data_IF_645262102596
#
_entry.id   IF_645262102596
#
_cell.length_a   1.000
_cell.length_b   1.000
_cell.length_c   1.000
_cell.angle_alpha   90.00
_cell.angle_beta   90.00
_cell.angle_gamma   90.00
#
_symmetry.space_group_name_H-M   'P 1'
#
loop_
_entity.id
_entity.type
_entity.pdbx_description
1 polymer ?
#
# COMPACT_ATOMS: atom_id res chain seq x y z
N UNK A 1 6.33 7.11 29.54
CA UNK A 1 5.89 6.80 28.33
C UNK A 1 5.26 7.60 27.71
N UNK A 2 5.63 8.75 27.00
CA UNK A 2 5.00 9.50 26.55
C UNK A 2 3.42 9.16 25.54
N UNK A 3 2.67 9.76 25.68
CA UNK A 3 1.17 9.63 24.74
C UNK A 3 2.20 9.83 23.24
N UNK A 4 1.62 8.85 22.81
CA UNK A 4 1.70 9.25 20.94
C UNK A 4 0.36 10.47 20.96
N UNK A 5 0.53 11.66 20.54
CA UNK A 5 -0.39 12.29 20.10
C UNK A 5 -0.62 12.18 18.82
N UNK A 6 -2.46 12.19 18.36
CA UNK A 6 -2.63 12.06 17.14
C UNK A 6 -1.90 13.44 16.50
N UNK A 7 -1.71 12.76 15.27
CA UNK A 7 -1.55 14.22 14.33
C UNK A 7 -2.95 14.17 13.81
N UNK A 8 -3.42 15.66 13.67
CA UNK A 8 -4.39 16.38 12.36
C UNK A 8 -4.46 16.68 11.16
N UNK A 9 -5.38 15.72 10.74
CA UNK A 9 -5.09 15.87 9.25
C UNK A 9 -5.30 17.52 8.68
N UNK A 10 -4.50 18.00 7.87
CA UNK A 10 -4.70 19.18 7.50
C UNK A 10 -5.74 19.25 6.42
N UNK A 11 -5.26 18.32 5.51
CA UNK A 11 -6.18 18.45 4.37
C UNK A 11 -7.34 17.78 4.74
N UNK A 12 -8.71 18.18 4.67
CA UNK A 12 -10.49 18.13 4.78
C UNK A 12 -10.85 17.84 3.80
N UNK A 13 -9.63 17.54 2.50
CA UNK A 13 -10.49 16.92 1.50
C UNK A 13 -11.70 15.74 1.63
N UNK A 14 -12.71 15.57 0.76
CA UNK A 14 -13.23 14.24 1.27
C UNK A 14 -12.86 13.45 0.19
N UNK A 15 -11.63 13.65 -0.83
CA UNK A 15 -11.38 12.84 -1.69
C UNK A 15 -9.55 13.00 -2.31
N UNK A 16 -9.21 12.39 -2.99
CA UNK A 16 -7.83 12.40 -3.23
C UNK A 16 -7.65 12.76 -4.71
N UNK A 17 -7.30 13.54 -5.22
CA UNK A 17 -7.50 14.13 -6.70
C UNK A 17 -6.20 13.31 -7.40
N UNK A 18 -6.36 12.53 -8.24
CA UNK A 18 -5.65 11.49 -9.19
C UNK A 18 -5.26 11.80 -10.76
N UNK A 19 -5.57 13.08 -10.71
CA UNK A 19 -5.53 13.67 -11.83
C UNK A 19 -3.98 13.74 -12.59
N UNK A 20 -3.27 14.67 -11.41
CA UNK A 20 -1.80 14.48 -11.27
C UNK A 20 -0.64 13.21 -11.65
N UNK A 21 -1.57 12.18 -10.91
CA UNK A 21 -0.99 11.37 -11.39
C UNK A 21 -1.06 10.60 -12.81
N UNK A 22 -2.43 10.92 -13.51
CA UNK A 22 -2.76 10.15 -14.61
C UNK A 22 -1.46 11.28 -15.76
N UNK A 23 -1.69 12.64 -15.13
CA UNK A 23 -0.71 13.32 -16.43
C UNK A 23 0.46 12.61 -16.48
N UNK A 24 1.39 12.32 -15.24
CA UNK A 24 2.56 12.06 -15.04
C UNK A 24 2.83 10.94 -15.62
N UNK A 25 1.65 9.80 -15.65
CA UNK A 25 1.73 8.85 -16.00
C UNK A 25 1.40 9.25 -17.92
N UNK A 26 1.01 9.82 -18.33
CA UNK A 26 1.07 10.28 -19.47
C UNK A 26 1.94 10.75 -20.65
N UNK A 27 2.76 11.59 -19.56
CA UNK A 27 3.54 12.24 -19.86
C UNK A 27 5.39 11.75 -19.79
N UNK A 28 5.20 10.23 -19.49
CA UNK A 28 6.43 9.44 -19.13
C UNK A 28 6.13 8.21 -19.94
N UNK A 29 5.21 7.64 -20.28
CA UNK A 29 5.11 6.08 -19.99
C UNK A 29 3.46 6.00 -21.44
N UNK A 30 2.74 6.78 -21.40
CA UNK A 30 1.78 6.94 -22.14
C UNK A 30 1.99 6.59 -23.89
N UNK A 31 2.26 5.82 -24.84
CA UNK A 31 2.67 5.49 -25.83
C UNK A 31 4.17 5.61 -26.04
N UNK A 32 4.80 5.33 -24.87
CA UNK A 32 5.95 4.82 -25.52
C UNK A 32 6.20 3.30 -24.35
N UNK A 33 7.36 2.73 -25.20
CA UNK A 33 8.11 1.28 -25.14
C UNK A 33 8.53 1.12 -23.71
N UNK A 34 7.96 0.22 -22.60
CA UNK A 34 8.85 0.05 -21.43
C UNK A 34 10.27 0.19 -21.64
N UNK A 35 10.97 0.58 -20.72
CA UNK A 35 12.59 0.10 -20.70
C UNK A 35 12.70 -1.03 -20.55
N UNK A 36 13.83 -1.18 -21.15
CA UNK A 36 14.38 -2.71 -21.56
C UNK A 36 15.51 -2.86 -20.41
N UNK A 37 16.26 -1.85 -19.54
CA UNK A 37 17.07 -1.92 -19.22
C UNK A 37 17.39 -0.79 -18.49
N UNK A 38 18.67 -0.81 -16.60
CA UNK A 38 18.39 0.01 -15.28
C UNK A 38 18.30 0.95 -16.20
N UNK A 39 19.81 1.41 -17.38
CA UNK A 39 19.58 3.22 -17.95
C UNK A 39 18.36 3.65 -17.62
N UNK A 40 17.60 3.18 -18.82
CA UNK A 40 16.40 3.37 -19.47
C UNK A 40 15.35 3.64 -18.80
N UNK A 41 15.43 2.49 -17.51
CA UNK A 41 14.29 2.82 -16.09
C UNK A 41 14.80 3.79 -15.63
N UNK A 42 15.74 4.14 -14.88
CA UNK A 42 15.92 5.57 -14.43
C UNK A 42 15.93 6.25 -15.09
N UNK A 43 16.56 6.70 -16.26
CA UNK A 43 15.82 7.39 -16.72
C UNK A 43 14.57 8.37 -16.83
N UNK A 44 13.96 7.46 -17.33
CA UNK A 44 11.98 7.29 -17.28
C UNK A 44 11.44 7.72 -16.50
N UNK A 45 11.88 6.90 -14.58
CA UNK A 45 11.74 7.55 -13.50
C UNK A 45 12.18 8.87 -13.04
N UNK A 46 13.44 9.44 -13.79
CA UNK A 46 14.09 10.38 -13.33
C UNK A 46 15.28 10.19 -11.63
N UNK A 47 15.05 9.00 -11.40
CA UNK A 47 15.98 9.14 -9.87
C UNK A 47 16.50 7.97 -10.18
N UNK A 48 17.60 7.61 -9.40
CA UNK A 48 18.51 6.26 -9.78
C UNK A 48 17.41 4.78 -9.05
N UNK A 49 17.46 3.53 -9.48
CA UNK A 49 17.19 2.16 -9.17
C UNK A 49 18.14 1.55 -8.69
N UNK A 50 18.57 2.28 -7.76
CA UNK A 50 19.19 1.23 -7.13
C UNK A 50 19.18 0.16 -6.57
N UNK A 51 18.26 0.11 -5.74
CA UNK A 51 17.30 -1.34 -5.23
C UNK A 51 16.76 -2.16 -6.86
N UNK A 52 16.52 -1.61 -7.99
CA UNK A 52 16.30 -2.84 -8.54
C UNK A 52 17.49 -3.03 -9.08
N UNK A 53 18.78 -3.39 -9.12
CA UNK A 53 20.05 -3.16 -9.70
C UNK A 53 19.97 -4.05 -8.32
N UNK A 54 19.97 -4.15 -7.11
CA UNK A 54 20.75 -5.25 -6.26
C UNK A 54 19.58 -6.17 -6.18
N UNK A 55 18.21 -5.72 -6.52
CA UNK A 55 17.05 -7.21 -6.87
C UNK A 55 17.79 -8.08 -7.93
N UNK A 56 18.26 -7.76 -9.18
CA UNK A 56 18.92 -8.51 -9.90
C UNK A 56 20.27 -9.26 -9.55
N UNK A 57 21.10 -8.20 -8.52
CA UNK A 57 22.02 -9.28 -8.22
C UNK A 57 21.89 -10.27 -6.96
N UNK A 58 20.91 -9.89 -6.21
CA UNK A 58 20.56 -10.91 -5.66
C UNK A 58 19.71 -12.22 -5.95
N UNK A 59 18.78 -11.72 -7.20
CA UNK A 59 18.08 -12.90 -7.93
C UNK A 59 18.16 -12.77 -9.47
N UNK A 60 19.12 -13.09 -9.72
CA UNK A 60 19.72 -13.05 -11.59
C UNK A 60 18.52 -13.51 -12.41
N UNK A 61 17.64 -14.21 -12.07
CA UNK A 61 17.21 -15.00 -12.82
C UNK A 61 15.49 -14.43 -13.36
N UNK A 62 15.23 -13.10 -12.01
CA UNK A 62 14.26 -12.65 -12.36
C UNK A 62 14.30 -11.25 -13.42
N UNK A 63 15.49 -11.02 -13.83
CA UNK A 63 16.08 -9.58 -14.71
C UNK A 63 15.26 -9.77 -15.97
N UNK A 64 15.62 -10.55 -16.94
CA UNK A 64 14.84 -10.65 -17.81
C UNK A 64 13.62 -10.80 -17.87
N UNK A 65 12.82 -11.69 -17.41
CA UNK A 65 11.40 -11.79 -17.09
C UNK A 65 10.99 -10.50 -16.86
N UNK A 66 11.50 -9.49 -16.13
CA UNK A 66 10.86 -8.03 -15.63
C UNK A 66 11.12 -7.19 -16.33
N UNK A 67 12.29 -6.83 -17.79
CA UNK A 67 12.35 -6.20 -18.65
C UNK A 67 11.36 -6.77 -19.69
N UNK A 68 11.16 -7.68 -19.98
CA UNK A 68 10.37 -8.44 -21.17
C UNK A 68 9.39 -8.10 -21.26
N UNK A 69 8.22 -8.31 -19.55
CA UNK A 69 7.08 -8.93 -19.31
C UNK A 69 6.14 -8.24 -17.99
N UNK A 70 7.13 -8.07 -17.21
CA UNK A 70 6.82 -7.61 -15.81
C UNK A 70 6.29 -6.21 -16.08
N UNK A 71 7.94 -5.69 -16.21
CA UNK A 71 7.79 -4.08 -16.18
C UNK A 71 6.50 -3.49 -17.27
N UNK A 72 6.23 -4.18 -18.77
CA UNK A 72 5.34 -3.47 -19.34
C UNK A 72 3.92 -3.97 -19.19
N UNK A 73 3.74 -4.92 -18.44
CA UNK A 73 2.22 -4.97 -17.93
C UNK A 73 2.27 -4.04 -16.41
N UNK A 74 3.16 -3.36 -15.39
CA UNK A 74 3.32 -2.57 -14.97
C UNK A 74 2.82 -1.94 -15.50
N UNK A 75 2.99 -0.94 -16.34
CA UNK A 75 2.75 -0.01 -17.52
C UNK A 75 1.58 0.08 -18.04
N UNK A 76 0.98 -1.00 -18.06
CA UNK A 76 -0.33 -1.03 -18.80
C UNK A 76 -1.69 -1.19 -17.78
N UNK A 77 -0.99 -1.69 -16.45
CA UNK A 77 -2.36 -1.39 -14.99
C UNK A 77 -2.25 -0.30 -14.52
N UNK A 78 -1.19 0.78 -14.92
CA UNK A 78 -1.60 1.92 -14.67
C UNK A 78 -1.99 2.72 -15.52
N UNK A 79 -1.88 2.17 -16.78
CA UNK A 79 -2.47 2.82 -18.39
C UNK A 79 -3.97 3.02 -18.07
N UNK A 80 -4.60 1.64 -17.46
CA UNK A 80 -5.89 1.64 -16.97
C UNK A 80 -6.91 2.35 -16.16
N UNK A 81 -5.82 2.98 -15.33
CA UNK A 81 -6.40 4.26 -14.20
C UNK A 81 -7.75 4.89 -14.35
N UNK A 82 -7.79 5.71 -15.91
CA UNK A 82 -8.76 6.20 -15.79
C UNK A 82 -10.30 6.09 -16.37
N UNK A 83 -10.11 4.51 -16.81
CA UNK A 83 -11.11 3.42 -17.30
C UNK A 83 -11.79 2.98 -16.09
N UNK A 84 -10.66 2.63 -15.20
CA UNK A 84 -11.16 2.02 -13.65
C UNK A 84 -11.49 3.06 -12.79
N UNK A 85 -11.45 4.04 -12.65
CA UNK A 85 -12.03 5.01 -11.59
C UNK A 85 -12.17 6.25 -12.50
N UNK A 86 -13.36 6.41 -13.64
CA UNK A 86 -13.91 7.93 -14.50
C UNK A 86 -13.74 9.23 -13.02
N UNK A 87 -13.32 10.10 -13.85
CA UNK A 87 -12.91 11.37 -12.69
C UNK A 87 -11.45 11.15 -12.06
N UNK A 88 -10.88 10.13 -11.83
CA UNK A 88 -9.91 10.06 -10.76
C UNK A 88 -9.81 10.84 -9.66
N UNK A 89 -10.63 10.51 -8.91
CA UNK A 89 -11.11 11.25 -7.56
C UNK A 89 -11.64 9.89 -7.07
N UNK A 90 -10.33 9.74 -5.60
CA UNK A 90 -10.39 8.32 -4.63
C UNK A 90 -10.85 8.90 -3.30
N UNK A 91 -11.44 8.26 -3.01
CA UNK A 91 -12.64 8.51 -2.06
C UNK A 91 -11.68 8.63 -0.72
N UNK A 92 -11.27 9.61 0.06
CA UNK A 92 -10.48 9.36 1.24
C UNK A 92 -11.19 9.20 2.67
N UNK A 93 -10.54 8.58 3.58
CA UNK A 93 -11.63 8.31 4.93
C UNK A 93 -10.77 9.07 5.87
N UNK A 94 -11.72 10.08 6.17
CA UNK A 94 -11.30 11.24 6.65
C UNK A 94 -11.40 10.92 8.18
N UNK A 95 -10.47 11.71 9.31
CA UNK A 95 -10.15 11.49 10.56
C UNK A 95 -11.49 11.65 11.25
N UNK A 96 -11.82 11.47 12.52
CA UNK A 96 -12.79 11.08 13.27
C UNK A 96 -14.44 11.18 12.23
N UNK A 97 -14.08 10.58 11.03
CA UNK A 97 -15.14 10.05 10.56
C UNK A 97 -15.58 8.64 10.12
N UNK A 98 -16.54 7.92 10.97
CA UNK A 98 -17.05 6.12 10.58
C UNK A 98 -17.21 6.52 9.24
N UNK A 99 -16.44 5.66 8.05
CA UNK A 99 -16.90 5.87 7.05
C UNK A 99 -16.10 4.07 6.12
N UNK A 100 -16.90 3.82 5.14
CA UNK A 100 -16.00 2.73 4.68
C UNK A 100 -15.67 3.04 2.48
N UNK A 101 -14.64 2.26 2.34
CA UNK A 101 -14.53 2.14 1.05
C UNK A 101 -14.28 0.68 0.29
N UNK A 102 -14.85 0.67 -0.73
CA UNK A 102 -14.69 -0.18 -1.38
C UNK A 102 -14.59 0.08 -2.77
N UNK A 103 -12.57 -1.19 -2.88
CA UNK A 103 -12.09 -1.08 -4.12
C UNK A 103 -12.01 -2.50 -5.07
N UNK A 104 -12.44 -2.22 -5.89
CA UNK A 104 -12.26 -3.22 -6.90
C UNK A 104 -10.56 -4.04 -7.62
N UNK A 105 -10.00 -4.86 -6.94
CA UNK A 105 -9.20 -5.27 -6.86
C UNK A 105 -7.87 -4.64 -8.12
N UNK A 106 -8.50 -4.69 -9.21
CA UNK A 106 -8.38 -4.28 -10.48
C UNK A 106 -7.61 -2.63 -10.59
N UNK A 107 -8.81 -2.05 -9.89
CA UNK A 107 -7.99 -0.49 -9.64
C UNK A 107 -6.95 -0.18 -8.24
N UNK A 108 -7.09 -1.36 -7.32
CA UNK A 108 -6.07 -1.37 -5.81
C UNK A 108 -4.29 -2.10 -7.21
N UNK A 109 -4.90 -3.20 -8.11
CA UNK A 109 -3.39 -3.17 -8.82
C UNK A 109 -2.53 -1.98 -9.47
N UNK A 110 -3.93 -1.41 -10.15
CA UNK A 110 -3.53 -0.12 -11.12
C UNK A 110 -2.90 1.06 -10.17
N UNK A 111 -3.14 1.08 -9.21
CA UNK A 111 -2.57 2.50 -8.10
C UNK A 111 -1.36 2.02 -7.23
N UNK A 112 -1.37 0.36 -6.74
CA UNK A 112 0.65 -0.01 -7.07
C UNK A 112 0.99 0.32 -7.89
N UNK A 113 0.38 -0.14 -9.12
CA UNK A 113 1.86 0.28 -10.55
C UNK A 113 2.07 1.93 -10.55
N UNK A 114 0.63 3.00 -10.74
CA UNK A 114 0.89 4.00 -10.40
C UNK A 114 2.16 4.36 -9.41
N UNK A 115 2.38 3.22 -7.57
CA UNK A 115 3.10 3.55 -6.74
C UNK A 115 4.58 3.52 -7.30
N UNK A 116 4.74 2.28 -8.11
CA UNK A 116 5.73 1.78 -8.02
C UNK A 116 6.41 2.80 -9.71
N UNK A 117 5.51 2.94 -10.85
CA UNK A 117 5.83 3.85 -11.24
C UNK A 117 6.41 5.50 -11.02
N UNK A 118 6.41 5.90 -9.61
CA UNK A 118 6.36 7.21 -8.80
C UNK A 118 5.77 8.13 -9.78
N UNK A 119 4.41 8.14 -10.05
CA UNK A 119 3.41 8.89 -11.09
C UNK A 119 2.82 9.42 -9.62
N UNK A 120 2.26 9.43 -8.86
CA UNK A 120 2.14 10.10 -7.49
C UNK A 120 2.46 11.67 -7.15
N UNK A 121 1.67 12.50 -6.87
CA UNK A 121 2.79 13.88 -6.70
C UNK A 121 3.33 13.80 -5.31
N UNK A 122 4.33 14.46 -5.31
CA UNK A 122 4.81 14.48 -3.76
C UNK A 122 3.85 15.51 -2.79
N UNK A 123 3.06 16.37 -3.60
CA UNK A 123 2.09 17.14 -3.20
C UNK A 123 0.92 16.87 -2.39
N UNK A 124 0.28 15.34 -2.90
CA UNK A 124 -0.83 14.98 -2.68
C UNK A 124 -0.47 14.64 -1.41
N UNK A 125 0.50 15.00 0.02
CA UNK A 125 0.85 14.60 1.31
C UNK A 125 0.00 15.30 2.02
N UNK A 126 -0.15 14.83 3.51
CA UNK A 126 -0.51 15.74 4.68
C UNK A 126 0.15 15.40 5.38
N UNK A 127 0.99 15.69 6.52
CA UNK A 127 1.33 15.18 7.44
C UNK A 127 0.44 14.08 8.22
N UNK A 128 -0.44 13.86 8.29
CA UNK A 128 -1.29 12.55 8.79
C UNK A 128 -1.38 11.75 7.87
N UNK A 129 -1.18 11.97 6.59
CA UNK A 129 -1.50 10.84 5.05
C UNK A 129 0.03 11.02 4.09
N UNK A 130 1.19 10.58 4.91
CA UNK A 130 2.70 10.40 4.04
C UNK A 130 2.69 9.71 2.34
N UNK A 131 3.29 10.23 2.08
CA UNK A 131 3.40 9.68 0.26
C UNK A 131 3.15 8.60 0.05
N UNK A 132 2.57 7.96 -1.04
CA UNK A 132 2.60 6.72 -1.16
C UNK A 132 3.61 5.91 -2.80
N UNK A 133 4.48 6.27 -2.65
CA UNK A 133 5.55 6.17 -3.57
C UNK A 133 6.38 4.99 -3.40
N UNK A 134 6.74 4.41 -4.05
CA UNK A 134 7.55 3.37 -4.48
C UNK A 134 8.99 3.77 -4.37
N UNK A 135 9.57 5.40 -4.76
CA UNK A 135 10.76 5.74 -4.63
C UNK A 135 11.96 5.26 -3.55
N UNK A 136 11.59 4.97 -2.37
CA UNK A 136 12.47 4.59 -1.38
C UNK A 136 12.72 3.01 -1.80
N UNK A 137 11.89 2.55 -2.01
CA UNK A 137 12.35 0.70 -2.03
C UNK A 137 13.38 0.99 -3.75
N UNK A 138 12.81 1.71 -4.75
CA UNK A 138 13.59 1.55 -5.79
C UNK A 138 15.04 2.13 -5.77
N UNK A 139 15.25 2.95 -4.60
CA UNK A 139 16.29 3.74 -4.53
C UNK A 139 17.47 2.53 -3.45
N UNK A 140 16.72 1.98 -2.19
CA UNK A 140 17.37 1.91 -0.98
C UNK A 140 17.78 0.14 -1.92
N UNK A 141 19.26 -0.27 -1.15
CA UNK A 141 19.89 -1.66 -1.28
C UNK A 141 19.80 -2.32 -0.29
N UNK A 142 19.61 -1.79 1.02
CA UNK A 142 19.54 -2.89 1.85
C UNK A 142 18.66 -3.96 2.13
N UNK A 143 18.62 -5.19 2.00
CA UNK A 143 18.19 -6.32 2.21
C UNK A 143 16.67 -6.62 2.56
N UNK A 144 16.31 -5.98 3.33
CA UNK A 144 14.81 -5.73 3.48
C UNK A 144 14.20 -5.16 2.52
N UNK A 145 14.66 -3.62 2.31
CA UNK A 145 13.93 -3.10 0.61
C UNK A 145 13.44 -3.81 0.03
N UNK A 146 14.81 -4.53 -0.53
CA UNK A 146 15.14 -5.72 -1.60
C UNK A 146 14.06 -6.37 -1.76
N UNK A 147 14.18 -7.15 -0.26
CA UNK A 147 12.56 -8.16 -0.08
C UNK A 147 11.43 -7.86 -0.14
N UNK A 148 11.39 -6.10 0.03
CA UNK A 148 9.81 -5.70 -0.14
C UNK A 148 9.86 -5.09 -1.76
N UNK A 149 10.91 -4.97 -2.13
CA UNK A 149 10.80 -4.90 -3.85
C UNK A 149 10.49 -5.97 -4.69
N UNK A 150 11.27 -7.47 -4.12
CA UNK A 150 10.38 -8.24 -4.75
C UNK A 150 9.32 -9.21 -4.52
N UNK A 151 8.92 -8.64 -3.05
CA UNK A 151 7.62 -9.06 -3.15
C UNK A 151 6.79 -8.34 -4.15
N UNK A 152 6.59 -6.87 -3.97
CA UNK A 152 5.99 -6.61 -5.39
C UNK A 152 6.20 -6.18 -6.98
N UNK A 153 7.46 -7.35 -7.33
CA UNK A 153 7.47 -7.53 -8.19
C UNK A 153 7.13 -8.86 -8.83
N UNK A 154 6.87 -9.95 -7.65
CA UNK A 154 6.23 -11.10 -7.66
C UNK A 154 5.08 -10.82 -7.74
N UNK A 155 4.18 -10.00 -6.81
CA UNK A 155 3.09 -9.36 -7.68
C UNK A 155 2.12 -8.65 -8.46
N UNK A 156 3.08 -8.31 -9.23
CA UNK A 156 2.58 -7.62 -10.71
C UNK A 156 2.61 -9.04 -11.48
N UNK A 157 3.85 -10.01 -11.54
CA UNK A 157 4.34 -11.26 -11.81
C UNK A 157 2.88 -12.21 -11.93
N UNK A 158 2.30 -12.45 -10.47
CA UNK A 158 1.20 -13.17 -10.49
C UNK A 158 0.11 -12.23 -11.25
N UNK A 159 0.12 -11.14 -11.11
CA UNK A 159 -1.08 -10.35 -12.12
C UNK A 159 -0.74 -10.70 -13.63
N UNK A 160 -0.36 -11.27 -14.23
CA UNK A 160 -0.02 -11.52 -15.68
C UNK A 160 -0.96 -12.26 -15.97
N UNK A 161 -1.05 -13.78 -15.06
CA UNK A 161 -1.31 -15.06 -14.79
C UNK A 161 -2.17 -14.99 -14.68
N UNK A 162 -3.15 -14.15 -13.67
CA UNK A 162 -4.80 -13.88 -13.39
C UNK A 162 -4.73 -12.65 -12.94
N UNK A 163 -6.05 -11.93 -13.83
CA UNK A 163 -5.93 -10.86 -13.25
C UNK A 163 -7.33 -10.96 -11.94
N UNK A 164 -6.75 -10.13 -10.75
CA UNK A 164 -7.25 -10.13 -9.31
C UNK A 164 -8.56 -9.94 -9.45
N UNK A 165 -9.45 -10.87 -9.20
CA UNK A 165 -11.15 -10.83 -8.93
C UNK A 165 -11.36 -9.96 -7.62
N UNK A 166 -13.15 -9.51 -7.60
CA UNK A 166 -13.45 -9.07 -6.34
C UNK A 166 -13.08 -7.76 -6.23
N UNK A 167 -13.44 -7.29 -4.84
CA UNK A 167 -12.71 -6.14 -4.23
C UNK A 167 -12.36 -5.85 -2.87
N UNK A 168 -11.69 -5.38 -2.26
CA UNK A 168 -10.99 -5.16 -0.89
C UNK A 168 -12.20 -3.94 -0.08
N UNK A 169 -12.44 -4.24 0.79
CA UNK A 169 -13.55 -3.49 1.66
C UNK A 169 -12.80 -2.72 2.58
N UNK A 170 -12.45 -1.50 3.04
CA UNK A 170 -12.09 -1.25 3.75
C UNK A 170 -13.02 0.46 4.70
N UNK A 171 -12.83 -0.43 5.91
CA UNK A 171 -13.85 0.44 7.17
C UNK A 171 -12.73 1.17 7.60
N UNK A 172 -13.19 2.41 8.43
CA UNK A 172 -12.63 3.62 9.17
C UNK A 172 -13.66 3.60 10.36
N UNK A 173 -13.64 2.76 11.65
CA UNK A 173 -14.68 2.90 12.08
C UNK A 173 -14.19 4.11 13.11
N UNK A 174 -14.64 4.95 13.85
CA UNK A 174 -14.97 5.58 15.23
C UNK A 174 -16.02 4.99 16.02
N UNK A 175 -15.25 5.29 17.60
CA UNK A 175 -15.72 5.20 18.79
C UNK A 175 -16.19 6.22 19.22
N UNK A 176 -17.27 6.57 19.99
CA UNK A 176 -17.44 7.37 21.01
C UNK A 176 -17.14 7.28 22.11
N UNK A 177 -16.07 8.53 22.39
CA UNK A 177 -15.22 7.93 23.82
C UNK A 177 -15.80 8.60 24.72
N UNK A 178 -16.80 7.65 25.77
CA UNK A 178 -16.93 8.38 27.26
C UNK A 178 -16.07 8.87 27.57
N UNK A 179 -16.28 9.86 28.53
CA UNK A 179 -15.73 10.72 29.33
C UNK A 179 -14.83 9.82 30.52
N UNK A 180 -13.48 9.96 30.81
CA UNK A 180 -12.28 9.30 31.53
C UNK A 180 -13.05 8.67 32.37
N UNK A 181 -13.45 8.97 33.26
CA UNK A 181 -14.21 8.84 34.98
C UNK A 181 -15.46 7.56 34.22
N UNK A 182 -16.84 8.21 33.95
CA UNK A 182 -16.76 7.10 32.80
C UNK A 182 -16.96 6.03 32.37
N UNK A 183 -16.18 6.06 31.49
CA UNK A 183 -15.60 4.54 30.90
C UNK A 183 -14.57 4.12 31.97
N UNK A 184 -13.74 4.84 32.88
CA UNK A 184 -13.37 3.45 33.51
C UNK A 184 -14.62 2.71 34.86
N UNK A 185 -15.45 3.94 35.25
CA UNK A 185 -16.48 2.97 36.09
C UNK A 185 -17.18 1.65 35.07
N UNK A 186 -17.34 2.06 34.17
CA UNK A 186 -17.80 1.28 33.09
C UNK A 186 -17.15 -0.05 32.99
N UNK A 187 -15.47 -0.23 32.48
CA UNK A 187 -14.98 -0.85 32.83
C UNK A 187 -15.11 -1.93 34.30
N UNK A 188 -14.90 -1.12 35.25
CA UNK A 188 -14.95 -2.01 36.59
C UNK A 188 -16.48 -2.09 37.19
N UNK A 189 -17.16 -2.04 36.38
CA UNK A 189 -18.99 -2.98 36.50
C UNK A 189 -18.93 -3.74 35.88
N UNK A 190 -18.60 -4.08 34.46
CA UNK A 190 -18.42 -4.85 33.50
C UNK A 190 -18.69 -6.32 34.24
N UNK A 191 -19.99 -7.15 33.91
CA UNK A 191 -19.95 -8.22 34.17
C UNK A 191 -19.85 -9.36 33.18
N UNK A 192 -19.51 -8.98 32.02
CA UNK A 192 -19.26 -9.76 31.07
C UNK A 192 -18.48 -11.04 31.27
N UNK A 193 -18.81 -12.13 31.27
CA UNK A 193 -17.50 -13.66 31.25
C UNK A 193 -16.67 -13.40 30.33
N UNK A 194 -15.59 -13.91 31.06
CA UNK A 194 -14.44 -14.24 30.11
C UNK A 194 -14.36 -15.29 28.84
N UNK A 195 -14.53 -14.98 27.67
CA UNK A 195 -14.37 -15.95 26.43
C UNK A 195 -13.41 -16.79 26.51
N UNK A 196 -13.73 -17.69 25.55
CA UNK A 196 -12.47 -18.57 25.91
C UNK A 196 -11.24 -18.22 24.95
N UNK A 197 -10.29 -18.86 25.19
CA UNK A 197 -8.57 -18.25 25.18
C UNK A 197 -8.29 -19.59 24.62
N UNK A 198 -7.20 -19.74 23.14
CA UNK A 198 -6.60 -20.62 22.45
C UNK A 198 -5.88 -20.15 22.00
N UNK A 199 -4.40 -20.37 22.40
CA UNK A 199 -2.74 -20.07 22.24
C UNK A 199 -2.41 -21.33 21.39
N UNK A 200 -2.16 -20.91 20.42
CA UNK A 200 -1.61 -21.39 18.84
C UNK A 200 0.22 -21.19 19.57
N UNK A 201 0.90 -22.60 19.29
CA UNK A 201 2.13 -22.92 19.05
C UNK A 201 3.06 -22.04 18.84
N UNK A 202 4.14 -21.69 19.65
CA UNK A 202 5.23 -20.83 19.63
C UNK A 202 5.75 -20.70 18.05
N UNK A 203 5.73 -19.67 17.25
CA UNK A 203 6.27 -19.57 16.08
C UNK A 203 5.03 -20.17 14.59
N UNK A 204 3.74 -20.21 15.19
CA UNK A 204 2.94 -19.91 14.14
C UNK A 204 2.10 -18.34 14.38
N UNK A 205 1.98 -18.12 12.78
CA UNK A 205 2.01 -16.65 12.37
C UNK A 205 0.06 -16.53 12.48
N UNK A 206 -0.05 -15.50 12.71
CA UNK A 206 -1.72 -15.13 12.60
C UNK A 206 -2.54 -15.55 11.15
N UNK A 207 -1.28 -15.49 9.92
CA UNK A 207 -1.55 -15.87 8.77
C UNK A 207 -1.97 -17.32 8.32
N UNK A 208 -1.60 -18.05 9.48
CA UNK A 208 -1.30 -19.85 9.04
C UNK A 208 -2.73 -20.25 8.87
N UNK A 209 -2.59 -21.08 7.85
CA UNK A 209 -3.73 -21.58 6.97
C UNK A 209 -4.73 -22.91 7.97
N UNK A 210 -3.76 -23.14 9.10
CA UNK A 210 -4.98 -24.06 9.91
C UNK A 210 -5.40 -23.22 11.25
N UNK A 211 -4.56 -22.11 12.04
CA UNK A 211 -4.73 -21.62 12.48
C UNK A 211 -5.44 -20.76 13.07
N UNK A 212 -5.64 -19.65 11.50
CA UNK A 212 -5.81 -18.11 11.24
C UNK A 212 -7.02 -18.50 10.49
N UNK A 213 -7.40 -19.21 9.66
CA UNK A 213 -8.46 -19.36 8.77
C UNK A 213 -9.69 -19.07 9.70
N UNK A 214 -10.42 -18.90 8.96
CA UNK A 214 -12.28 -17.98 9.48
C UNK A 214 -11.84 -17.10 10.88
N UNK A 215 -10.61 -16.64 11.18
CA UNK A 215 -10.13 -15.61 12.17
C UNK A 215 -10.61 -13.96 11.90
N UNK A 216 -10.71 -12.81 12.85
CA UNK A 216 -9.94 -11.67 12.62
C UNK A 216 -9.13 -11.33 13.15
N UNK A 217 -7.70 -11.73 12.17
CA UNK A 217 -6.40 -11.41 12.20
C UNK A 217 -5.85 -9.62 12.86
N UNK A 218 -5.08 -9.62 14.13
CA UNK A 218 -5.15 -8.33 14.32
C UNK A 218 -3.64 -8.33 13.61
N UNK A 219 -3.69 -7.02 13.31
CA UNK A 219 -2.12 -6.23 12.83
C UNK A 219 -1.37 -5.00 13.66
N UNK A 220 -0.38 -5.20 14.18
CA UNK A 220 0.29 -4.54 15.15
C UNK A 220 0.70 -3.25 14.70
N UNK A 221 -0.24 -2.18 14.45
CA UNK A 221 -0.23 -1.25 13.52
C UNK A 221 0.51 -0.18 14.03
N UNK A 222 1.16 0.65 13.30
CA UNK A 222 0.84 1.70 13.52
C UNK A 222 0.22 3.07 13.60
N UNK A 223 0.38 3.96 13.72
CA UNK A 223 -1.01 5.07 13.66
C UNK A 223 -1.14 5.94 12.22
N UNK A 224 -0.03 5.67 11.91
CA UNK A 224 -0.04 5.75 10.25
C UNK A 224 0.19 4.30 9.67
N UNK A 225 -1.21 3.61 9.06
CA UNK A 225 -1.37 2.42 8.79
C UNK A 225 -0.06 1.93 7.71
N UNK A 226 0.41 0.82 8.12
CA UNK A 226 1.19 0.02 7.31
C UNK A 226 2.66 0.93 7.65
N UNK A 227 3.05 1.86 8.56
CA UNK A 227 3.76 2.37 9.01
C UNK A 227 5.47 2.20 8.29
N UNK A 228 6.28 2.18 8.42
CA UNK A 228 7.10 2.23 7.32
C UNK A 228 7.78 1.09 6.55
N UNK A 229 6.64 0.53 5.82
CA UNK A 229 6.05 -0.63 4.92
C UNK A 229 6.92 -0.47 3.80
N UNK A 230 6.84 1.02 3.15
CA UNK A 230 7.82 1.51 2.13
C UNK A 230 9.36 2.46 2.57
N UNK A 231 9.61 2.13 3.32
CA UNK A 231 11.26 2.02 4.48
C UNK A 231 11.40 1.86 5.71
N UNK A 232 12.67 0.91 5.73
CA UNK A 232 13.14 1.19 7.52
C UNK A 232 12.29 0.79 8.70
N UNK A 233 10.87 0.00 8.16
CA UNK A 233 10.27 -1.04 8.89
C UNK A 233 10.47 -2.43 8.91
#
# INVERSE_FOLDING_TARGET
MGCQESVLDSDRSSEIDLRGAARSFDTRWRNRPAPGDLSSLSARLGHPVCGVKALFQQYPDCQEAFFASILPHIVDLAGRLPKLLPGLALKKLAQGTRDRLFLPRSLVASLLAHMFLCTFAVEDRSEAMPGVSFRRLLQSRSEPEVAKLRMFVHYFDRLRSEEPLGQLRIYRQVRELLPEGERQSAWAGSQKPLLEVEAVEMNVGFEDVRNGDGCLLADFANMFIGGGGFGGG
#
